data_IF_246784191375
#
_entry.id   IF_246784191375
#
_cell.length_a   1.000
_cell.length_b   1.000
_cell.length_c   1.000
_cell.angle_alpha   90.00
_cell.angle_beta   90.00
_cell.angle_gamma   90.00
#
_symmetry.space_group_name_H-M   'P 1'
#
loop_
_entity.id
_entity.type
_entity.pdbx_description
1 polymer ?
#
# COMPACT_ATOMS: atom_id res chain seq x y z
N UNK A 1 -35.03 -16.15 60.46
CA UNK A 1 -34.75 -14.48 60.82
C UNK A 1 -34.26 -14.88 62.35
N UNK A 2 -33.02 -13.78 62.44
CA UNK A 2 -32.39 -14.15 63.56
C UNK A 2 -33.65 -13.04 64.45
N UNK A 3 -33.19 -12.74 65.35
CA UNK A 3 -34.18 -12.33 66.42
C UNK A 3 -34.47 -10.66 66.56
N UNK A 4 -33.17 -9.86 65.56
CA UNK A 4 -33.30 -8.53 65.55
C UNK A 4 -33.74 -8.17 63.71
N UNK A 5 -34.48 -9.01 62.96
CA UNK A 5 -35.54 -8.77 61.54
C UNK A 5 -34.41 -8.21 60.62
N UNK A 6 -32.90 -8.42 60.41
CA UNK A 6 -31.95 -8.67 59.64
C UNK A 6 -32.13 -9.31 58.69
N UNK A 7 -32.33 -9.49 57.51
CA UNK A 7 -32.24 -10.21 56.04
C UNK A 7 -30.16 -10.91 56.64
N UNK A 8 -30.48 -11.98 56.42
CA UNK A 8 -29.19 -12.36 56.12
C UNK A 8 -28.47 -12.08 55.09
N UNK A 9 -26.98 -11.99 54.68
CA UNK A 9 -26.24 -11.86 53.58
C UNK A 9 -26.10 -12.72 52.00
N UNK A 10 -26.88 -13.75 52.09
CA UNK A 10 -27.17 -14.57 51.12
C UNK A 10 -28.85 -14.68 50.97
N UNK A 11 -29.66 -14.46 52.04
CA UNK A 11 -30.88 -13.71 51.01
C UNK A 11 -31.26 -11.97 50.63
N UNK A 12 -29.97 -11.26 51.24
CA UNK A 12 -30.01 -10.27 50.80
C UNK A 12 -29.28 -10.33 49.44
N UNK A 13 -28.16 -11.09 48.86
CA UNK A 13 -27.33 -11.60 47.95
C UNK A 13 -28.51 -11.39 46.62
N UNK A 14 -29.19 -12.74 46.89
CA UNK A 14 -30.38 -13.40 46.00
C UNK A 14 -31.36 -12.15 45.61
N UNK A 15 -31.93 -11.75 47.14
CA UNK A 15 -32.75 -10.00 46.30
C UNK A 15 -32.15 -9.11 45.82
N UNK A 16 -31.47 -8.73 45.38
CA UNK A 16 -29.87 -8.60 44.53
C UNK A 16 -30.49 -8.58 43.45
N UNK A 17 -29.94 -10.27 43.36
CA UNK A 17 -29.81 -11.05 41.75
C UNK A 17 -31.30 -10.72 41.70
N UNK A 18 -32.10 -11.22 41.76
CA UNK A 18 -34.09 -10.99 41.65
C UNK A 18 -34.42 -9.69 41.38
N UNK A 19 -34.19 -8.66 41.68
CA UNK A 19 -34.27 -7.31 41.45
C UNK A 19 -33.38 -6.93 40.47
N UNK A 20 -32.02 -7.22 40.51
CA UNK A 20 -31.34 -7.19 39.08
C UNK A 20 -31.52 -7.92 37.61
N UNK A 21 -32.51 -9.17 37.95
CA UNK A 21 -32.76 -10.16 36.49
C UNK A 21 -33.90 -9.31 36.20
N UNK A 22 -34.64 -8.70 37.35
CA UNK A 22 -36.66 -8.18 36.92
C UNK A 22 -36.29 -6.89 36.92
N UNK A 23 -35.23 -6.07 36.88
CA UNK A 23 -35.01 -4.91 36.78
C UNK A 23 -35.42 -4.29 35.36
N UNK A 24 -37.26 -2.96 34.80
CA UNK A 24 -36.85 -2.52 33.92
C UNK A 24 -36.23 -2.03 33.01
N UNK A 25 -34.97 -1.46 33.77
CA UNK A 25 -33.71 -1.25 33.35
C UNK A 25 -32.96 -2.16 32.79
N UNK A 26 -33.09 -3.41 32.83
CA UNK A 26 -32.55 -4.97 31.90
C UNK A 26 -32.77 -4.58 30.36
N UNK A 27 -33.82 -3.95 30.40
CA UNK A 27 -34.40 -3.84 28.63
C UNK A 27 -33.81 -2.51 28.18
N UNK A 28 -33.52 -1.40 28.64
CA UNK A 28 -33.29 -0.17 28.42
C UNK A 28 -31.81 -0.26 28.08
N UNK A 29 -30.73 -1.76 28.65
CA UNK A 29 -29.60 -1.44 28.75
C UNK A 29 -29.57 -2.00 27.55
N UNK A 30 -30.06 -2.75 27.20
CA UNK A 30 -29.85 -3.63 25.49
C UNK A 30 -30.12 -3.11 24.68
N UNK A 31 -30.73 -1.77 24.44
CA UNK A 31 -30.74 -0.89 23.19
C UNK A 31 -29.35 -0.25 22.93
N UNK A 32 -28.90 -0.58 21.79
CA UNK A 32 -27.90 -0.24 21.67
C UNK A 32 -27.83 1.47 22.36
N UNK A 33 -26.93 2.64 22.76
CA UNK A 33 -27.12 3.90 23.52
C UNK A 33 -27.09 4.83 22.30
N UNK A 34 -28.17 5.40 21.33
CA UNK A 34 -28.36 6.61 20.29
C UNK A 34 -27.07 7.98 20.88
N UNK A 35 -27.30 7.90 22.01
CA UNK A 35 -26.57 9.38 22.14
C UNK A 35 -25.63 9.73 23.39
N UNK A 36 -24.45 10.15 23.03
CA UNK A 36 -23.66 10.46 23.88
C UNK A 36 -23.44 11.58 24.85
N UNK A 37 -23.32 12.02 26.20
CA UNK A 37 -23.13 13.09 26.44
C UNK A 37 -22.07 13.94 25.55
N UNK A 38 -21.59 15.30 25.66
CA UNK A 38 -20.30 15.62 25.11
C UNK A 38 -19.25 15.74 26.24
N UNK A 39 -19.37 15.72 27.32
CA UNK A 39 -18.64 15.02 28.01
C UNK A 39 -17.80 13.35 27.46
N UNK A 40 -18.71 12.57 27.34
CA UNK A 40 -18.39 11.15 27.17
C UNK A 40 -17.35 11.40 25.90
N UNK A 41 -18.07 11.99 24.58
CA UNK A 41 -16.89 12.30 22.72
C UNK A 41 -15.57 12.87 23.77
N UNK A 42 -15.88 13.83 24.61
CA UNK A 42 -14.65 14.58 24.91
C UNK A 42 -13.55 13.45 25.78
N UNK A 43 -13.77 12.96 26.39
CA UNK A 43 -13.20 11.58 27.05
C UNK A 43 -12.42 10.92 26.32
N UNK A 44 -13.83 10.27 25.42
CA UNK A 44 -13.10 9.36 23.71
C UNK A 44 -12.23 10.18 23.17
N UNK A 45 -12.05 11.73 22.93
CA UNK A 45 -11.58 12.17 21.76
C UNK A 45 -10.16 12.71 22.66
N UNK A 46 -9.74 12.61 24.05
CA UNK A 46 -8.93 13.28 24.97
C UNK A 46 -9.09 14.78 25.19
N UNK A 47 -9.85 15.21 24.92
CA UNK A 47 -10.34 16.49 24.66
C UNK A 47 -10.54 17.37 25.98
N UNK A 48 -9.99 18.93 26.25
CA UNK A 48 -10.64 19.56 26.92
C UNK A 48 -11.83 20.21 26.87
N UNK A 49 -12.28 20.85 28.21
CA UNK A 49 -13.42 21.23 28.25
C UNK A 49 -13.67 22.23 26.85
N UNK A 50 -13.40 23.01 26.62
CA UNK A 50 -13.17 24.54 25.70
C UNK A 50 -13.07 23.70 24.43
N UNK A 51 -12.17 22.55 24.02
CA UNK A 51 -12.06 22.46 22.69
C UNK A 51 -13.19 20.94 22.74
N UNK A 52 -14.20 20.79 23.46
CA UNK A 52 -15.04 19.59 23.68
C UNK A 52 -15.94 20.49 23.20
N UNK A 53 -16.51 21.72 23.46
CA UNK A 53 -17.47 22.87 23.29
C UNK A 53 -17.26 23.38 21.65
N UNK A 54 -15.61 23.63 21.36
CA UNK A 54 -15.81 23.91 20.22
C UNK A 54 -15.75 23.16 18.91
N UNK A 55 -15.75 21.68 19.32
CA UNK A 55 -15.97 20.61 18.18
C UNK A 55 -17.47 20.32 18.29
N UNK A 56 -17.84 20.58 19.23
CA UNK A 56 -19.76 20.43 18.99
C UNK A 56 -20.51 21.64 18.03
N UNK A 57 -19.90 22.99 18.51
CA UNK A 57 -20.56 24.20 17.85
C UNK A 57 -19.66 24.32 16.47
N UNK A 58 -18.83 23.29 15.80
CA UNK A 58 -18.60 23.20 14.59
C UNK A 58 -19.26 22.40 13.67
N UNK A 59 -20.97 21.76 14.08
CA UNK A 59 -21.68 21.05 13.28
C UNK A 59 -21.23 19.55 12.35
N UNK A 60 -19.94 19.38 12.99
CA UNK A 60 -19.32 18.17 12.01
C UNK A 60 -19.96 16.66 12.19
N UNK A 61 -20.83 16.44 13.02
CA UNK A 61 -21.90 15.41 13.83
C UNK A 61 -23.18 15.95 14.46
N UNK A 62 -24.24 15.24 13.70
CA UNK A 62 -25.77 15.73 14.35
C UNK A 62 -25.37 15.64 15.88
N UNK A 63 -25.99 16.63 16.24
CA UNK A 63 -26.42 17.00 18.12
C UNK A 63 -27.72 17.97 18.52
N UNK A 64 -28.10 17.49 19.81
CA UNK A 64 -29.50 17.48 19.92
C UNK A 64 -29.29 17.87 21.13
N UNK A 65 -30.49 18.69 21.82
CA UNK A 65 -30.53 19.02 23.38
C UNK A 65 -31.83 18.38 24.36
N UNK A 66 -31.16 17.76 24.97
CA UNK A 66 -31.90 16.19 25.62
C UNK A 66 -32.31 16.57 26.96
N UNK A 67 -33.13 16.57 27.14
CA UNK A 67 -33.34 17.21 29.43
C UNK A 67 -32.54 18.13 29.57
N UNK A 68 -32.10 19.81 28.73
CA UNK A 68 -31.58 20.65 29.36
C UNK A 68 -30.07 20.22 28.89
N UNK A 69 -30.14 19.53 27.88
CA UNK A 69 -28.37 19.06 27.80
C UNK A 69 -28.04 18.86 26.64
N UNK A 70 -27.12 19.54 26.19
CA UNK A 70 -26.69 18.62 24.56
C UNK A 70 -25.59 17.28 24.32
N UNK A 71 -26.58 16.72 23.90
CA UNK A 71 -26.26 15.14 23.55
C UNK A 71 -25.75 14.87 21.64
N UNK A 72 -24.63 14.34 21.61
CA UNK A 72 -24.00 13.79 20.28
C UNK A 72 -24.55 12.69 19.83
N UNK A 73 -25.10 12.18 18.42
CA UNK A 73 -25.25 11.22 17.83
C UNK A 73 -23.89 9.98 17.97
N UNK A 74 -24.11 9.04 18.14
CA UNK A 74 -22.99 8.48 18.30
C UNK A 74 -22.64 8.08 16.96
N UNK A 75 -23.63 7.88 15.97
CA UNK A 75 -23.37 6.66 14.78
C UNK A 75 -23.25 8.03 13.66
N UNK A 76 -23.81 9.42 13.63
CA UNK A 76 -23.14 10.43 13.05
C UNK A 76 -22.06 10.86 13.14
N UNK A 77 -21.37 10.45 14.56
CA UNK A 77 -20.21 11.29 14.98
C UNK A 77 -19.20 9.88 14.33
N UNK A 78 -19.51 8.15 14.59
CA UNK A 78 -19.03 7.30 14.22
C UNK A 78 -18.60 7.95 12.48
N UNK A 79 -19.55 7.94 11.41
CA UNK A 79 -19.08 8.85 10.15
C UNK A 79 -18.24 9.59 10.11
N UNK A 80 -18.24 11.01 11.05
CA UNK A 80 -17.46 12.04 10.96
C UNK A 80 -15.94 11.17 11.34
N UNK A 81 -15.83 10.68 11.90
CA UNK A 81 -14.61 9.88 12.75
C UNK A 81 -14.42 9.45 11.65
N UNK A 82 -14.45 8.24 11.09
CA UNK A 82 -14.31 7.71 9.79
C UNK A 82 -13.96 8.48 8.49
N UNK A 83 -14.34 9.44 8.42
CA UNK A 83 -14.40 10.54 7.81
C UNK A 83 -12.84 11.83 8.09
N UNK A 84 -12.48 11.90 9.10
CA UNK A 84 -11.33 12.94 9.42
C UNK A 84 -10.52 12.10 9.85
N UNK A 85 -9.26 12.84 9.83
CA UNK A 85 -7.75 12.70 10.00
C UNK A 85 -6.75 13.48 11.48
N UNK A 86 -7.85 14.19 12.38
CA UNK A 86 -7.43 15.12 12.57
C UNK A 86 -7.37 14.69 14.12
N UNK A 87 -8.53 14.06 14.83
CA UNK A 87 -8.88 13.80 15.82
C UNK A 87 -8.64 12.43 15.78
N UNK A 88 -7.76 11.72 17.48
CA UNK A 88 -7.59 10.57 17.59
C UNK A 88 -8.66 10.13 18.85
N UNK A 89 -9.04 9.21 18.54
CA UNK A 89 -9.48 8.31 20.49
C UNK A 89 -8.37 7.89 20.93
N UNK A 90 -8.42 8.00 22.42
CA UNK A 90 -7.75 7.71 23.42
C UNK A 90 -7.84 5.73 23.41
N UNK A 91 -8.48 5.21 22.84
CA UNK A 91 -8.39 3.65 22.57
C UNK A 91 -7.77 3.24 21.68
N UNK A 92 -7.03 4.25 20.77
CA UNK A 92 -6.23 3.88 19.77
C UNK A 92 -6.65 3.41 18.44
N UNK A 93 -8.34 3.16 18.35
CA UNK A 93 -8.91 3.51 17.12
C UNK A 93 -8.35 4.30 16.60
N UNK A 94 -7.63 4.10 14.98
CA UNK A 94 -7.43 5.36 14.15
C UNK A 94 -8.54 5.91 12.94
N UNK A 95 -8.12 7.42 12.89
CA UNK A 95 -9.34 8.06 12.24
C UNK A 95 -9.48 7.89 11.43
N UNK A 96 -10.40 7.94 9.83
CA UNK A 96 -9.74 8.20 8.68
C UNK A 96 -10.42 6.91 7.63
N UNK A 97 -10.85 5.51 8.61
CA UNK A 97 -11.25 4.08 8.14
C UNK A 97 -11.34 4.49 6.44
N UNK A 98 -12.89 5.30 6.82
CA UNK A 98 -13.53 5.27 5.25
C UNK A 98 -12.96 6.30 4.68
N UNK A 99 -12.09 7.21 4.78
CA UNK A 99 -10.97 8.36 3.84
C UNK A 99 -10.04 7.14 2.84
N UNK A 100 -9.63 6.19 3.92
CA UNK A 100 -8.69 5.20 3.49
C UNK A 100 -8.95 4.58 2.13
N UNK A 101 -10.31 3.91 2.40
CA UNK A 101 -11.31 3.27 1.19
C UNK A 101 -11.25 3.96 0.03
N UNK A 102 -11.56 4.68 -0.18
CA UNK A 102 -11.63 5.81 -1.59
C UNK A 102 -11.06 6.59 -1.55
N UNK A 103 -9.66 6.96 -1.07
CA UNK A 103 -8.67 7.61 -1.10
C UNK A 103 -7.43 7.32 -0.80
N UNK A 104 -6.51 8.13 -1.58
CA UNK A 104 -5.24 8.00 -0.90
C UNK A 104 -4.58 9.52 -0.40
N UNK A 105 -3.98 9.39 0.53
CA UNK A 105 -3.04 10.52 1.31
C UNK A 105 -2.01 10.93 0.35
N UNK A 106 -1.23 11.88 0.28
CA UNK A 106 0.26 11.88 -0.64
C UNK A 106 1.01 10.80 -0.03
N UNK A 107 1.20 11.17 1.47
CA UNK A 107 2.38 9.87 1.25
C UNK A 107 2.39 8.75 1.15
N UNK A 108 1.09 7.79 1.27
CA UNK A 108 0.48 6.85 0.85
C UNK A 108 0.82 7.04 -0.64
N UNK A 109 0.96 7.68 -1.46
CA UNK A 109 1.02 7.78 -2.70
C UNK A 109 2.54 7.85 -3.06
N UNK A 110 3.54 8.59 -2.23
CA UNK A 110 4.46 8.58 -2.25
C UNK A 110 5.37 7.14 -2.02
N UNK A 111 4.92 6.67 -1.31
CA UNK A 111 5.20 4.91 -1.02
C UNK A 111 5.03 3.87 -2.05
N UNK A 112 3.63 4.18 -2.65
CA UNK A 112 3.13 3.31 -3.42
C UNK A 112 3.88 3.12 -4.74
N UNK A 113 4.49 4.64 -5.34
CA UNK A 113 4.93 5.18 -6.15
C UNK A 113 6.71 5.02 -6.49
N UNK A 114 6.93 5.17 -4.79
CA UNK A 114 8.42 5.15 -4.63
C UNK A 114 9.10 6.21 -4.54
N UNK A 115 8.46 7.50 -4.72
CA UNK A 115 9.02 8.73 -5.00
C UNK A 115 8.64 9.97 -3.52
N UNK A 116 9.27 11.02 -3.84
CA UNK A 116 8.96 11.83 -2.31
C UNK A 116 7.59 12.72 -2.59
N UNK A 117 6.97 13.09 -1.21
CA UNK A 117 5.87 13.53 -1.31
C UNK A 117 5.54 15.16 -2.09
N UNK A 118 6.90 15.69 -2.05
CA UNK A 118 7.28 16.72 -3.14
C UNK A 118 7.12 16.59 -4.25
N UNK A 119 7.61 15.29 -4.78
CA UNK A 119 7.09 15.03 -6.82
C UNK A 119 5.43 14.17 -6.86
N UNK A 120 4.88 14.07 -5.52
CA UNK A 120 3.78 13.81 -5.68
C UNK A 120 2.60 15.16 -5.62
N UNK A 121 3.27 15.69 -5.36
CA UNK A 121 2.26 17.41 -5.22
C UNK A 121 2.60 18.03 -6.82
N UNK A 122 4.05 17.91 -7.38
CA UNK A 122 4.37 17.89 -8.66
C UNK A 122 3.15 17.50 -9.61
N UNK A 123 3.11 15.95 -9.88
CA UNK A 123 2.57 15.19 -10.08
C UNK A 123 1.09 15.34 -10.30
N UNK A 124 0.19 15.99 -8.87
CA UNK A 124 -0.88 16.45 -8.92
C UNK A 124 -1.49 17.50 -9.91
N UNK A 125 -0.14 18.75 -9.58
CA UNK A 125 -0.42 20.03 -10.42
C UNK A 125 -0.61 19.83 -11.56
N UNK A 126 0.58 19.41 -12.37
CA UNK A 126 0.68 19.44 -13.78
C UNK A 126 -0.21 18.29 -14.45
N UNK A 127 -0.60 17.03 -13.74
CA UNK A 127 -1.51 16.31 -14.58
C UNK A 127 -3.18 17.12 -14.40
N UNK A 128 -3.41 17.76 -13.52
CA UNK A 128 -4.28 18.28 -13.01
C UNK A 128 -5.06 17.03 -12.33
N UNK A 129 -4.58 16.68 -11.49
CA UNK A 129 -5.46 14.90 -10.84
C UNK A 129 -6.16 15.52 -9.59
N UNK A 130 -7.27 15.17 -9.90
CA UNK A 130 -8.21 15.46 -8.67
C UNK A 130 -7.97 15.46 -7.34
N UNK A 131 -8.22 16.15 -6.26
CA UNK A 131 -8.00 16.14 -4.86
C UNK A 131 -8.95 16.66 -4.15
N UNK A 132 -9.55 16.06 -3.45
CA UNK A 132 -10.54 16.64 -2.15
C UNK A 132 -9.15 17.20 -0.72
N UNK A 133 -9.91 18.11 -0.08
CA UNK A 133 -9.00 18.53 1.01
C UNK A 133 -9.78 17.95 2.23
N UNK A 134 -9.24 17.15 3.03
CA UNK A 134 -9.90 16.95 4.18
C UNK A 134 -8.92 17.23 5.28
N UNK A 135 -9.21 18.07 6.22
CA UNK A 135 -8.61 18.48 7.76
C UNK A 135 -7.21 19.70 7.44
N UNK A 136 -7.48 20.19 6.34
CA UNK A 136 -6.82 20.96 5.35
C UNK A 136 -5.45 20.21 4.58
N UNK A 137 -5.82 18.35 4.57
CA UNK A 137 -4.38 17.68 3.97
C UNK A 137 -5.02 17.65 2.61
N UNK A 138 -4.34 17.13 1.41
CA UNK A 138 -4.69 17.05 0.30
C UNK A 138 -4.93 15.31 0.19
N UNK A 139 -6.20 14.89 -0.37
CA UNK A 139 -6.59 13.76 -0.49
C UNK A 139 -6.15 13.31 -2.29
N UNK A 140 -5.80 11.86 -2.84
CA UNK A 140 -6.68 11.95 -4.02
C UNK A 140 -7.81 10.63 -4.66
N UNK A 141 -8.79 10.93 -4.39
CA UNK A 141 -9.56 9.77 -5.21
C UNK A 141 -9.02 8.74 -5.46
N UNK A 142 -9.59 7.52 -5.20
CA UNK A 142 -8.52 6.07 -6.05
C UNK A 142 -8.85 6.49 -7.57
N UNK A 143 -10.44 6.57 -8.07
CA UNK A 143 -10.68 6.49 -8.80
C UNK A 143 -9.98 7.70 -9.93
N UNK A 144 -9.63 9.13 -9.02
CA UNK A 144 -8.78 9.53 -9.83
C UNK A 144 -7.05 9.41 -10.30
N UNK A 145 -7.06 8.82 -9.61
CA UNK A 145 -5.67 8.37 -9.26
C UNK A 145 -5.31 7.38 -10.17
N UNK A 146 -6.45 6.55 -10.43
CA UNK A 146 -6.66 5.41 -11.24
C UNK A 146 -6.40 5.81 -12.66
N UNK A 147 -7.73 6.38 -13.19
CA UNK A 147 -7.33 7.33 -14.21
C UNK A 147 -6.32 7.86 -15.22
N UNK A 148 -5.69 8.59 -13.78
CA UNK A 148 -4.09 9.04 -14.08
C UNK A 148 -3.32 7.88 -14.75
N UNK A 149 -3.10 7.13 -13.76
CA UNK A 149 -2.56 6.09 -13.75
C UNK A 149 -1.96 5.36 -15.03
N UNK A 150 -3.15 5.10 -15.43
CA UNK A 150 -4.11 3.68 -16.55
C UNK A 150 -3.34 5.02 -18.19
N UNK A 151 -3.33 6.01 -17.73
CA UNK A 151 -3.01 7.28 -18.82
C UNK A 151 -1.36 7.23 -19.10
N UNK A 152 -0.67 6.82 -18.35
CA UNK A 152 0.71 6.60 -18.86
C UNK A 152 1.25 5.86 -18.14
N UNK A 153 2.66 5.56 -18.51
CA UNK A 153 3.88 4.43 -18.60
C UNK A 153 5.07 4.79 -17.81
N UNK A 154 5.34 6.30 -17.72
CA UNK A 154 6.50 6.45 -16.80
C UNK A 154 6.54 6.01 -15.34
N UNK A 155 5.64 6.37 -14.26
CA UNK A 155 5.31 5.96 -12.95
C UNK A 155 4.74 4.89 -12.61
N UNK A 156 5.57 3.94 -11.89
CA UNK A 156 5.24 2.35 -11.95
C UNK A 156 5.10 1.98 -10.42
N UNK A 157 3.63 1.59 -9.89
CA UNK A 157 3.79 1.40 -8.46
C UNK A 157 4.83 0.06 -7.81
N UNK A 158 5.05 0.28 -7.06
CA UNK A 158 5.92 -0.64 -6.51
C UNK A 158 5.51 -2.47 -6.66
N UNK A 159 4.19 -2.75 -6.35
CA UNK A 159 4.03 -4.13 -6.95
C UNK A 159 4.00 -4.29 -8.85
N UNK A 160 3.71 -3.33 -9.54
CA UNK A 160 3.93 -3.34 -10.71
C UNK A 160 5.67 -3.37 -11.40
N UNK A 161 6.34 -2.63 -10.62
CA UNK A 161 7.51 -2.91 -10.78
C UNK A 161 8.43 -4.17 -10.49
N UNK A 162 7.70 -5.07 -8.94
CA UNK A 162 7.94 -6.49 -9.26
C UNK A 162 7.27 -7.15 -9.95
N UNK A 163 6.04 -6.98 -10.57
CA UNK A 163 5.68 -7.90 -11.67
C UNK A 163 6.23 -7.57 -13.03
N UNK A 164 6.85 -6.81 -13.57
CA UNK A 164 7.77 -5.70 -14.57
C UNK A 164 8.74 -6.76 -14.08
N UNK A 165 9.25 -6.94 -13.28
CA UNK A 165 10.63 -7.56 -13.22
C UNK A 165 10.21 -8.77 -13.73
N UNK A 166 9.56 -9.55 -12.96
CA UNK A 166 9.70 -11.06 -13.27
C UNK A 166 9.15 -11.36 -14.73
N UNK A 167 7.99 -10.82 -15.10
CA UNK A 167 8.01 -11.09 -16.41
C UNK A 167 9.50 -10.34 -17.22
N UNK A 168 10.33 -9.48 -17.08
CA UNK A 168 11.21 -9.05 -18.03
C UNK A 168 12.50 -10.46 -17.96
N UNK A 169 12.16 -11.14 -16.50
CA UNK A 169 13.04 -12.31 -16.49
C UNK A 169 13.13 -13.27 -16.91
N UNK A 170 11.39 -13.45 -17.62
CA UNK A 170 11.02 -14.50 -18.58
C UNK A 170 10.95 -13.89 -20.01
N UNK A 171 11.59 -12.92 -20.16
CA UNK A 171 11.32 -12.65 -21.53
C UNK A 171 12.76 -11.26 -22.09
N UNK A 172 13.04 -11.81 -23.27
CA UNK A 172 14.17 -11.05 -24.20
C UNK A 172 13.30 -9.51 -24.81
N UNK A 173 14.45 -9.24 -24.99
CA UNK A 173 14.34 -7.39 -25.32
C UNK A 173 14.71 -7.80 -26.59
N UNK A 174 14.59 -7.31 -28.42
CA UNK A 174 15.36 -7.28 -29.45
C UNK A 174 16.81 -6.56 -29.52
N UNK A 175 17.43 -6.00 -28.51
CA UNK A 175 18.68 -6.16 -28.79
C UNK A 175 19.62 -7.00 -28.01
N UNK A 176 18.31 -7.61 -26.95
CA UNK A 176 19.16 -9.02 -26.08
C UNK A 176 19.59 -10.53 -27.14
N UNK A 177 18.16 -10.75 -27.84
CA UNK A 177 18.10 -11.36 -29.15
C UNK A 177 19.03 -11.41 -29.86
N UNK A 178 19.46 -10.02 -30.35
CA UNK A 178 20.59 -9.54 -31.29
C UNK A 178 21.75 -10.19 -31.04
N UNK A 179 22.16 -9.71 -29.56
CA UNK A 179 23.27 -10.27 -29.04
C UNK A 179 23.37 -12.12 -29.20
N UNK A 180 22.44 -12.44 -28.17
CA UNK A 180 22.37 -14.04 -28.65
C UNK A 180 22.72 -14.77 -29.63
N UNK A 181 22.25 -14.13 -30.74
CA UNK A 181 22.14 -14.01 -31.93
C UNK A 181 23.86 -14.47 -32.66
N UNK A 182 24.44 -13.28 -32.18
CA UNK A 182 26.06 -12.78 -32.94
C UNK A 182 25.39 -12.06 -33.75
N UNK A 183 23.67 -11.56 -34.18
CA UNK A 183 23.85 -10.73 -35.53
C UNK A 183 22.99 -8.78 -34.93
N UNK A 184 22.55 -8.44 -36.23
CA UNK A 184 22.44 -7.07 -36.24
C UNK A 184 20.63 -6.98 -35.69
N UNK A 185 20.73 -5.73 -34.87
CA UNK A 185 19.01 -5.92 -34.47
C UNK A 185 18.10 -5.49 -35.90
N UNK A 186 18.56 -5.07 -36.91
CA UNK A 186 17.51 -4.79 -38.15
C UNK A 186 17.49 -6.77 -38.54
N UNK A 187 18.59 -7.55 -38.45
CA UNK A 187 18.51 -8.73 -38.96
C UNK A 187 17.33 -9.20 -37.85
N UNK A 188 17.14 -9.10 -36.28
CA UNK A 188 16.20 -9.85 -35.90
C UNK A 188 15.04 -9.36 -36.23
N UNK A 189 14.60 -7.83 -36.50
CA UNK A 189 13.44 -7.34 -37.04
C UNK A 189 13.25 -8.43 -38.57
N UNK A 190 13.91 -8.52 -39.05
CA UNK A 190 13.52 -9.74 -40.51
C UNK A 190 13.21 -11.06 -40.03
N UNK A 191 13.83 -11.55 -38.93
CA UNK A 191 13.53 -12.51 -38.63
C UNK A 191 11.87 -13.01 -38.71
N UNK A 192 11.60 -11.59 -37.51
CA UNK A 192 10.22 -11.35 -36.51
C UNK A 192 9.26 -11.53 -37.53
N UNK A 193 9.65 -10.70 -38.81
CA UNK A 193 8.62 -10.37 -39.25
C UNK A 193 8.57 -11.47 -40.94
N UNK A 194 9.44 -12.23 -40.71
CA UNK A 194 9.50 -13.74 -41.68
C UNK A 194 8.27 -14.00 -41.20
N UNK A 195 7.42 -14.67 -42.98
CA UNK A 195 6.61 -15.76 -43.17
C UNK A 195 6.88 -17.10 -42.53
N UNK A 196 8.31 -17.24 -42.49
CA UNK A 196 8.90 -18.47 -42.01
C UNK A 196 8.89 -18.77 -40.85
N UNK A 197 9.47 -17.52 -39.33
CA UNK A 197 9.72 -17.98 -38.44
C UNK A 197 8.62 -17.05 -37.44
N UNK A 198 7.68 -16.21 -38.08
CA UNK A 198 7.01 -15.15 -37.46
C UNK A 198 6.01 -16.18 -36.16
N UNK A 199 5.84 -16.83 -36.66
CA UNK A 199 4.80 -18.46 -36.28
C UNK A 199 5.69 -18.88 -34.46
N UNK A 200 6.82 -19.02 -34.41
CA UNK A 200 7.04 -18.97 -32.96
C UNK A 200 7.31 -18.25 -32.18
N UNK A 201 7.31 -16.66 -32.40
CA UNK A 201 7.48 -16.03 -31.07
C UNK A 201 6.18 -15.31 -30.70
N UNK A 202 5.97 -15.66 -29.54
CA UNK A 202 5.20 -15.12 -28.45
C UNK A 202 5.51 -13.70 -27.94
N UNK A 203 4.87 -12.82 -27.78
CA UNK A 203 5.39 -11.19 -27.64
C UNK A 203 4.25 -11.20 -26.74
N UNK A 204 5.49 -10.17 -25.56
CA UNK A 204 4.29 -9.43 -24.21
C UNK A 204 4.37 -7.78 -24.38
N UNK A 205 4.13 -7.24 -24.16
CA UNK A 205 4.21 -5.81 -23.65
C UNK A 205 4.55 -5.12 -22.30
N UNK A 206 5.51 -4.62 -21.94
CA UNK A 206 6.17 -4.15 -20.57
C UNK A 206 6.59 -3.37 -20.43
N UNK A 207 5.93 -2.15 -19.76
CA UNK A 207 6.13 -0.55 -19.87
C UNK A 207 5.95 -0.16 -21.20
N UNK A 208 5.44 -0.35 -22.04
CA UNK A 208 5.22 0.28 -23.69
C UNK A 208 5.91 -0.36 -24.67
N UNK A 209 7.26 -1.37 -23.89
CA UNK A 209 7.84 -2.26 -24.90
C UNK A 209 7.79 -3.37 -24.94
N UNK A 210 7.57 -3.59 -26.20
CA UNK A 210 7.97 -5.11 -26.99
C UNK A 210 8.74 -5.93 -26.83
N UNK A 211 8.54 -7.15 -25.99
CA UNK A 211 9.69 -8.45 -25.73
C UNK A 211 8.96 -9.60 -26.26
N UNK A 212 10.10 -10.44 -26.47
CA UNK A 212 10.08 -11.83 -26.70
C UNK A 212 9.82 -12.73 -25.54
N UNK A 213 9.03 -13.80 -25.15
CA UNK A 213 9.07 -15.03 -24.49
C UNK A 213 10.39 -15.82 -24.63
N UNK A 214 11.07 -15.98 -23.47
CA UNK A 214 12.48 -16.76 -23.70
C UNK A 214 12.25 -18.50 -24.31
N UNK A 215 11.00 -18.64 -23.41
CA UNK A 215 10.40 -20.08 -24.10
C UNK A 215 9.92 -20.28 -25.85
N UNK A 216 9.65 -18.58 -26.21
CA UNK A 216 9.07 -18.91 -27.95
C UNK A 216 10.57 -18.89 -28.34
N UNK A 217 11.41 -17.67 -28.06
CA UNK A 217 12.84 -17.80 -28.78
C UNK A 217 13.79 -19.31 -28.64
N UNK A 218 13.27 -20.17 -26.97
CA UNK A 218 13.97 -21.35 -27.37
C UNK A 218 13.63 -22.41 -28.47
N UNK A 219 12.06 -22.47 -28.12
CA UNK A 219 11.07 -23.01 -29.71
C UNK A 219 11.86 -22.96 -30.78
N UNK A 220 11.79 -21.86 -31.15
CA UNK A 220 12.20 -21.02 -32.50
C UNK A 220 14.18 -22.00 -32.26
N UNK A 221 15.08 -21.67 -31.29
CA UNK A 221 16.15 -22.74 -31.63
C UNK A 221 16.07 -24.12 -31.87
N UNK A 222 15.47 -24.48 -31.84
CA UNK A 222 14.99 -25.70 -31.76
C UNK A 222 14.66 -26.39 -32.92
N UNK A 223 13.97 -25.50 -33.45
CA UNK A 223 13.10 -26.33 -34.30
C UNK A 223 13.71 -25.79 -36.07
N UNK A 224 14.44 -25.36 -35.87
CA UNK A 224 14.91 -24.23 -37.12
C UNK A 224 16.65 -24.27 -37.31
N UNK A 225 17.29 -24.61 -38.20
CA UNK A 225 19.09 -24.89 -38.09
C UNK A 225 19.86 -23.82 -38.73
N UNK A 226 19.17 -22.21 -39.12
CA UNK A 226 19.84 -21.34 -39.95
C UNK A 226 20.82 -20.41 -38.92
N UNK A 227 20.12 -20.28 -37.29
CA UNK A 227 20.57 -19.71 -36.36
C UNK A 227 20.83 -20.14 -35.33
N UNK A 228 22.01 -19.88 -34.68
CA UNK A 228 23.11 -20.37 -33.52
C UNK A 228 23.02 -19.73 -32.64
N UNK A 229 23.19 -19.80 -30.89
CA UNK A 229 23.92 -19.48 -30.31
C UNK A 229 25.13 -18.92 -30.38
N UNK A 230 25.39 -17.51 -30.24
CA UNK A 230 26.46 -17.22 -30.51
C UNK A 230 27.49 -17.32 -29.21
N UNK A 231 28.53 -18.25 -29.56
CA UNK A 231 29.53 -18.90 -28.50
C UNK A 231 30.13 -17.46 -27.39
N UNK A 232 30.15 -16.83 -28.32
CA UNK A 232 30.92 -15.52 -28.19
C UNK A 232 30.35 -14.99 -26.57
N UNK A 233 29.00 -14.96 -26.12
CA UNK A 233 28.21 -14.41 -25.54
C UNK A 233 27.88 -15.26 -24.03
N UNK A 234 28.36 -16.37 -24.34
CA UNK A 234 28.64 -17.73 -23.11
C UNK A 234 29.45 -16.78 -22.10
N UNK A 235 30.92 -16.37 -22.79
CA UNK A 235 31.83 -16.15 -22.06
C UNK A 235 31.65 -14.87 -21.21
N UNK A 236 30.56 -13.27 -21.76
CA UNK A 236 30.37 -12.34 -21.51
C UNK A 236 29.35 -12.68 -20.17
N UNK A 237 28.26 -13.42 -20.46
CA UNK A 237 27.25 -13.69 -19.42
C UNK A 237 27.46 -14.29 -18.00
N UNK A 238 28.81 -15.47 -18.33
CA UNK A 238 29.66 -15.68 -16.87
C UNK A 238 30.62 -14.73 -16.30
N UNK A 239 31.01 -13.55 -16.99
CA UNK A 239 31.79 -12.51 -16.73
C UNK A 239 31.18 -11.34 -15.76
N UNK A 240 29.90 -11.68 -16.50
CA UNK A 240 28.83 -10.29 -15.87
C UNK A 240 28.18 -11.34 -14.76
N UNK A 241 28.08 -11.81 -14.45
CA UNK A 241 27.68 -12.73 -13.02
C UNK A 241 28.85 -12.73 -12.17
N UNK A 242 30.30 -13.22 -12.40
CA UNK A 242 30.85 -12.93 -11.69
C UNK A 242 31.34 -11.74 -11.16
N UNK A 243 31.06 -10.72 -12.14
CA UNK A 243 31.08 -9.15 -11.25
C UNK A 243 30.59 -8.19 -10.69
N UNK A 244 28.78 -9.10 -11.07
CA UNK A 244 27.82 -8.69 -10.02
C UNK A 244 28.17 -9.42 -8.60
N UNK A 245 28.40 -10.93 -8.71
CA UNK A 245 28.96 -11.80 -7.35
C UNK A 245 29.77 -10.90 -6.49
N UNK A 246 31.30 -10.48 -7.12
CA UNK A 246 32.07 -9.29 -6.76
C UNK A 246 31.41 -8.52 -5.92
N UNK A 247 30.43 -7.56 -7.31
CA UNK A 247 30.24 -6.26 -6.15
C UNK A 247 29.06 -6.39 -5.16
N UNK A 248 28.43 -7.50 -5.26
CA UNK A 248 27.57 -7.67 -3.93
C UNK A 248 28.78 -8.08 -2.84
N UNK A 249 29.68 -9.13 -3.20
CA UNK A 249 30.22 -9.44 -1.96
C UNK A 249 30.61 -8.02 -1.50
N UNK A 250 31.72 -7.12 -2.29
CA UNK A 250 32.10 -6.15 -2.06
C UNK A 250 31.42 -5.51 -1.17
N UNK A 251 29.93 -4.70 -1.56
CA UNK A 251 29.07 -4.21 -0.93
C UNK A 251 28.82 -4.44 0.56
N UNK A 252 28.77 -6.22 0.51
CA UNK A 252 28.15 -6.52 1.99
C UNK A 252 29.39 -6.45 2.78
N UNK A 253 30.28 -6.34 2.50
CA UNK A 253 31.95 -6.71 3.39
C UNK A 253 32.52 -5.04 3.38
N UNK A 254 32.20 -4.09 2.92
CA UNK A 254 32.60 -2.65 2.81
C UNK A 254 31.97 -1.94 4.49
N UNK A 255 31.50 -2.56 4.90
CA UNK A 255 31.71 -2.18 6.54
C UNK A 255 32.07 -2.57 7.28
N UNK A 256 32.79 -3.84 7.36
CA UNK A 256 33.31 -4.57 8.42
C UNK A 256 34.74 -3.93 9.11
N UNK A 257 35.10 -3.44 10.39
CA UNK A 257 36.13 -2.90 10.68
C UNK A 257 37.38 -4.12 10.97
N UNK A 258 38.43 -4.19 10.24
CA UNK A 258 39.29 -5.19 10.55
C UNK A 258 39.86 -6.63 9.31
N UNK A 259 39.24 -6.16 7.91
CA UNK A 259 39.51 -6.92 7.52
C UNK A 259 40.51 -6.21 6.38
N UNK A 260 42.22 -6.57 6.74
CA UNK A 260 43.02 -5.73 5.77
C UNK A 260 43.05 -7.12 4.77
N UNK A 261 42.96 -8.00 4.87
CA UNK A 261 42.99 -8.98 3.96
C UNK A 261 42.01 -8.99 2.63
N UNK A 262 41.09 -7.49 2.16
CA UNK A 262 40.16 -7.26 1.21
C UNK A 262 41.41 -6.19 0.54
N UNK A 263 42.45 -5.93 1.03
CA UNK A 263 43.43 -4.83 0.22
C UNK A 263 44.35 -5.59 -0.95
N UNK A 264 44.89 -6.87 -0.38
CA UNK A 264 46.04 -7.56 -1.20
C UNK A 264 45.39 -8.23 -2.34
N UNK A 265 43.95 -8.12 -2.75
CA UNK A 265 43.18 -9.48 -3.57
C UNK A 265 43.22 -8.16 -4.99
N UNK A 266 42.86 -6.70 -4.51
CA UNK A 266 43.15 -5.65 -5.59
C UNK A 266 44.60 -5.39 -6.36
N UNK A 267 45.05 -5.83 -5.81
CA UNK A 267 46.74 -5.58 -5.97
C UNK A 267 47.25 -6.75 -7.03
N UNK A 268 46.68 -7.64 -7.24
CA UNK A 268 47.07 -9.07 -8.18
C UNK A 268 46.26 -8.89 -9.19
N UNK A 269 45.47 -8.23 -9.28
CA UNK A 269 44.67 -8.19 -11.09
C UNK A 269 44.41 -7.14 -11.76
N UNK A 270 45.35 -5.99 -11.44
CA UNK A 270 46.26 -4.91 -12.50
C UNK A 270 47.45 -5.65 -12.68
#
# INVERSE_FOLDING_TARGET
MDEKGKMNTKEYEELIKEVKANSPYKRLSSAKKKWMSVSEMGELLGLKKTDRYWLVHKNFFETKEIAGKMRVNIESFEKWYANQIKYHKVNGEEPGKELKEWSYSVPELAEMLELTDGVIYDLIKQNKIEVVIVDYWKRVPKAAFQKWYDGQSRYRTKEDKKRDAEMEAATLTMPEMARQLGITRNQVYGILNSQKYQHFFEFVTIADRKRITKESFQKFLNEQDEYHLDPANDYEELAMEENVALANYRRKNWHRPGNEEGIAICSILL
#
